data_IF_944117465657
#
_entry.id   IF_944117465657
#
_cell.length_a   1.000
_cell.length_b   1.000
_cell.length_c   1.000
_cell.angle_alpha   90.00
_cell.angle_beta   90.00
_cell.angle_gamma   90.00
#
_symmetry.space_group_name_H-M   'P 1'
#
loop_
_entity.id
_entity.type
_entity.pdbx_description
1 polymer ?
#
# COMPACT_ATOMS: atom_id res chain seq x y z
N UNK A 1 -16.76 19.97 4.54
CA UNK A 1 -17.15 19.28 4.65
C UNK A 1 -16.25 18.79 2.66
N UNK A 2 -15.37 17.36 2.51
CA UNK A 2 -15.26 17.52 1.53
C UNK A 2 -16.04 16.54 0.44
N UNK A 3 -16.35 16.31 -0.41
CA UNK A 3 -17.51 16.15 -1.59
C UNK A 3 -17.07 14.96 -2.24
N UNK A 4 -17.18 14.21 -2.09
CA UNK A 4 -16.64 13.23 -3.40
C UNK A 4 -17.68 12.37 -4.05
N UNK A 5 -17.42 11.92 -4.70
CA UNK A 5 -18.22 11.16 -5.74
C UNK A 5 -17.22 9.39 -6.00
N UNK A 6 -17.77 8.49 -6.61
CA UNK A 6 -17.45 7.71 -6.64
C UNK A 6 -16.42 7.52 -7.78
N UNK A 7 -14.92 6.90 -7.75
CA UNK A 7 -13.92 6.99 -8.59
C UNK A 7 -12.67 8.46 -7.74
N UNK A 8 -13.54 9.42 -6.84
CA UNK A 8 -12.76 10.46 -7.01
C UNK A 8 -11.22 9.93 -5.84
N UNK A 9 -10.29 10.63 -6.07
CA UNK A 9 -9.07 10.30 -4.78
C UNK A 9 -8.98 11.57 -4.68
N UNK A 10 -8.81 11.69 -3.09
CA UNK A 10 -8.27 12.72 -2.77
C UNK A 10 -6.63 12.65 -1.52
N UNK A 11 -5.71 13.38 -1.93
CA UNK A 11 -4.43 13.49 -0.92
C UNK A 11 -4.54 14.50 -0.01
N UNK A 12 -4.19 13.63 0.93
CA UNK A 12 -3.97 14.89 2.09
C UNK A 12 -2.56 14.66 2.74
N UNK A 13 -2.04 15.46 3.57
CA UNK A 13 -0.74 14.99 4.62
C UNK A 13 -1.47 14.46 5.77
N UNK A 14 -0.56 12.98 6.06
CA UNK A 14 -1.17 12.30 7.32
C UNK A 14 -1.04 13.14 8.17
N UNK A 15 -0.83 13.98 8.55
CA UNK A 15 -0.55 14.70 9.90
C UNK A 15 -1.83 16.03 9.69
N UNK A 16 -2.29 16.39 8.06
CA UNK A 16 -3.68 17.02 9.09
C UNK A 16 -4.94 16.93 9.62
N UNK A 17 -5.71 17.40 10.24
CA UNK A 17 -6.92 17.25 10.94
C UNK A 17 -8.09 16.57 10.54
N UNK A 18 -8.19 15.58 10.67
CA UNK A 18 -9.40 15.55 9.72
C UNK A 18 -10.09 14.33 10.41
N UNK A 19 -11.79 14.15 10.22
CA UNK A 19 -12.10 12.93 10.63
C UNK A 19 -13.70 12.69 9.54
N UNK A 20 -13.90 11.71 9.82
CA UNK A 20 -15.00 11.01 8.62
C UNK A 20 -16.71 11.24 9.56
N UNK A 21 -17.99 11.75 8.64
CA UNK A 21 -19.28 11.90 9.31
C UNK A 21 -19.40 10.84 9.32
N UNK A 22 -20.68 10.12 10.10
CA UNK A 22 -21.80 9.47 9.52
C UNK A 22 -22.26 9.25 8.59
N UNK A 23 -21.97 8.02 8.31
CA UNK A 23 -23.41 7.32 6.72
C UNK A 23 -24.65 7.63 7.44
N UNK A 24 -25.45 8.49 6.63
CA UNK A 24 -26.73 8.53 7.27
C UNK A 24 -27.47 8.72 5.77
N UNK A 25 -27.24 8.18 4.60
CA UNK A 25 -27.82 7.68 3.52
C UNK A 25 -28.23 6.01 3.87
N UNK A 26 -29.02 5.23 3.38
CA UNK A 26 -29.19 4.10 2.95
C UNK A 26 -28.24 3.21 2.18
N UNK A 27 -27.70 4.18 1.54
CA UNK A 27 -26.75 2.82 0.69
C UNK A 27 -25.37 3.01 1.63
N UNK A 28 -24.33 1.97 0.85
CA UNK A 28 -23.02 1.69 1.93
C UNK A 28 -21.78 2.36 1.31
N UNK A 29 -21.27 3.50 2.07
CA UNK A 29 -20.20 3.93 1.65
C UNK A 29 -18.78 3.02 1.86
N UNK A 30 -18.10 3.13 0.86
CA UNK A 30 -16.79 2.26 0.69
C UNK A 30 -15.77 3.44 0.74
N UNK A 31 -14.58 3.33 1.09
CA UNK A 31 -13.62 4.46 1.24
C UNK A 31 -12.10 3.64 1.37
N UNK A 32 -11.36 3.41 0.75
CA UNK A 32 -9.94 2.83 0.39
C UNK A 32 -8.85 3.87 1.19
N UNK A 33 -8.16 3.66 2.01
CA UNK A 33 -7.25 4.32 2.44
C UNK A 33 -5.83 4.04 2.29
N UNK A 34 -4.69 4.61 1.99
CA UNK A 34 -3.44 4.38 1.31
C UNK A 34 -2.57 5.13 1.76
N UNK A 35 -1.81 4.84 2.48
CA UNK A 35 -0.53 5.14 3.33
C UNK A 35 0.74 5.28 2.31
N UNK A 36 1.51 5.81 2.05
CA UNK A 36 2.53 6.14 1.55
C UNK A 36 3.58 6.97 2.31
N UNK A 37 4.90 6.65 2.27
CA UNK A 37 6.21 7.30 3.13
C UNK A 37 7.27 7.06 2.25
N UNK A 38 8.11 8.50 2.47
CA UNK A 38 9.40 8.48 1.69
C UNK A 38 10.62 6.85 2.47
N UNK A 39 10.94 6.43 1.48
CA UNK A 39 11.98 5.60 2.13
C UNK A 39 13.04 6.60 3.23
N UNK A 40 13.41 7.68 3.13
CA UNK A 40 13.85 7.95 4.15
C UNK A 40 13.58 8.49 5.40
N UNK A 41 12.32 8.77 5.54
CA UNK A 41 12.07 8.71 6.96
C UNK A 41 10.98 7.48 7.49
N UNK A 42 11.23 6.64 6.77
CA UNK A 42 11.10 5.24 7.65
C UNK A 42 12.56 4.55 7.29
N UNK A 43 13.26 4.97 7.03
CA UNK A 43 14.87 3.81 7.05
C UNK A 43 15.14 3.91 8.53
N UNK A 44 15.23 3.07 9.25
CA UNK A 44 16.09 2.44 10.63
C UNK A 44 14.35 2.96 11.89
N UNK A 45 13.49 3.05 10.83
CA UNK A 45 12.33 3.35 12.37
C UNK A 45 11.85 1.73 12.71
N UNK A 46 11.39 2.17 14.05
CA UNK A 46 10.54 0.67 14.60
C UNK A 46 9.30 0.74 14.75
N UNK A 47 8.88 -0.73 14.63
CA UNK A 47 7.38 -1.11 14.70
C UNK A 47 6.77 -0.15 15.98
N UNK A 48 5.29 0.70 15.18
CA UNK A 48 4.92 1.16 16.68
C UNK A 48 4.03 0.26 17.50
N UNK A 49 3.48 -0.72 16.59
CA UNK A 49 2.60 -1.96 17.59
C UNK A 49 4.01 -3.03 18.61
N UNK A 50 3.32 -3.22 19.78
CA UNK A 50 3.46 -4.10 20.42
C UNK A 50 4.17 -5.66 19.80
N UNK A 51 3.09 -5.87 18.98
CA UNK A 51 3.36 -6.70 18.02
C UNK A 51 4.50 -6.54 16.76
N UNK A 52 4.98 -5.35 16.49
CA UNK A 52 6.39 -5.01 15.83
C UNK A 52 6.87 -4.68 16.18
N UNK A 53 7.61 -4.48 17.64
CA UNK A 53 8.03 -3.29 18.48
C UNK A 53 9.53 -3.68 18.30
N UNK A 54 10.03 -5.35 17.88
CA UNK A 54 10.81 -5.67 17.39
C UNK A 54 11.25 -5.67 15.54
N UNK A 55 10.53 -5.16 14.95
CA UNK A 55 11.02 -5.03 13.39
C UNK A 55 11.42 -3.33 13.03
N UNK A 56 12.52 -3.71 12.59
CA UNK A 56 12.97 -2.78 11.89
C UNK A 56 12.88 -2.06 10.67
N UNK A 57 12.24 -1.02 9.57
CA UNK A 57 12.53 -0.72 8.95
C UNK A 57 13.91 -0.52 8.43
N UNK A 58 14.73 -1.38 7.55
CA UNK A 58 15.75 -1.67 7.39
C UNK A 58 15.83 -1.74 5.96
N UNK A 59 16.59 -1.63 4.93
CA UNK A 59 16.76 -1.56 3.25
C UNK A 59 15.76 -2.70 2.96
N UNK A 60 16.14 -4.16 3.23
CA UNK A 60 15.81 -5.15 2.77
C UNK A 60 13.47 -5.25 3.20
N UNK A 61 13.95 -4.69 4.25
CA UNK A 61 11.93 -4.48 4.58
C UNK A 61 11.42 -3.67 4.20
N UNK A 62 12.07 -2.53 3.99
CA UNK A 62 11.81 -1.52 3.25
C UNK A 62 11.23 -2.31 1.42
N UNK A 63 12.31 -3.17 0.70
CA UNK A 63 12.39 -3.87 -0.30
C UNK A 63 10.82 -4.76 -0.76
N UNK A 64 10.97 -5.91 0.56
CA UNK A 64 9.78 -6.48 0.84
C UNK A 64 8.68 -5.90 0.97
N UNK A 65 8.64 -4.75 0.77
CA UNK A 65 7.06 -3.83 1.42
C UNK A 65 6.86 -3.68 -0.10
N UNK A 66 7.82 -2.58 -1.11
CA UNK A 66 7.55 -2.32 -2.48
C UNK A 66 7.00 -3.39 -2.96
N UNK A 67 7.66 -4.73 -2.96
CA UNK A 67 7.30 -6.07 -4.07
C UNK A 67 5.53 -6.13 -3.80
N UNK A 68 4.69 -5.86 -3.07
CA UNK A 68 3.38 -5.68 -2.89
C UNK A 68 3.10 -4.70 -4.22
N UNK A 69 3.75 -3.38 -4.04
CA UNK A 69 3.42 -2.53 -5.62
C UNK A 69 3.54 -3.31 -6.73
N UNK A 70 4.55 -3.85 -6.96
CA UNK A 70 5.14 -4.85 -8.12
C UNK A 70 4.31 -6.06 -8.60
N UNK A 71 3.61 -6.33 -7.49
CA UNK A 71 2.97 -7.33 -7.91
C UNK A 71 1.53 -6.86 -8.15
N UNK A 72 1.36 -5.82 -7.48
CA UNK A 72 -0.16 -4.72 -8.03
C UNK A 72 -0.40 -4.01 -9.26
N UNK A 73 1.15 -3.90 -9.90
CA UNK A 73 1.41 -3.42 -11.14
C UNK A 73 0.91 -5.15 -11.92
N UNK A 74 1.49 -5.93 -11.70
CA UNK A 74 1.38 -6.85 -12.50
C UNK A 74 -0.26 -7.21 -12.84
N UNK A 75 -0.71 -7.51 -11.78
CA UNK A 75 -2.19 -7.99 -11.50
C UNK A 75 -3.04 -6.58 -12.19
N UNK A 76 -2.89 -5.51 -12.20
CA UNK A 76 -3.63 -4.69 -13.44
C UNK A 76 -3.42 -4.77 -14.63
N UNK A 77 -2.42 -5.13 -14.94
CA UNK A 77 -1.83 -5.52 -16.66
C UNK A 77 -2.36 -6.85 -17.13
N UNK A 78 -2.42 -7.63 -15.83
CA UNK A 78 -3.44 -8.89 -16.35
C UNK A 78 -4.95 -8.68 -16.75
N UNK A 79 -5.33 -7.76 -15.70
CA UNK A 79 -6.91 -7.55 -15.52
C UNK A 79 -7.21 -6.27 -16.77
N UNK A 80 -6.54 -5.25 -17.45
CA UNK A 80 -6.44 -4.44 -18.34
C UNK A 80 -5.07 -4.39 -19.07
N UNK A 81 -5.03 -5.10 -19.96
CA UNK A 81 -3.95 -5.67 -20.84
C UNK A 81 -3.65 -4.56 -21.94
N UNK A 82 -4.73 -3.73 -22.43
CA UNK A 82 -4.39 -2.67 -23.18
C UNK A 82 -4.26 -1.11 -22.55
N UNK A 83 -3.95 -1.37 -21.38
CA UNK A 83 -2.87 -0.12 -20.62
C UNK A 83 -1.77 -0.46 -20.48
N UNK A 84 -0.74 1.13 -20.76
CA UNK A 84 0.46 0.80 -20.57
C UNK A 84 0.67 0.65 -18.78
N UNK A 85 1.55 -0.58 -18.80
CA UNK A 85 2.21 -0.84 -17.97
C UNK A 85 3.06 0.13 -16.87
N UNK A 86 2.57 0.32 -15.68
CA UNK A 86 3.35 1.34 -14.89
C UNK A 86 5.07 0.78 -14.72
N UNK A 87 5.92 1.65 -14.85
CA UNK A 87 6.93 1.22 -14.15
C UNK A 87 7.56 1.65 -13.14
N UNK A 88 7.74 0.65 -12.17
CA UNK A 88 8.19 0.92 -10.66
C UNK A 88 9.64 0.51 -10.81
N UNK A 89 10.63 2.14 -10.83
CA UNK A 89 12.07 2.28 -10.88
C UNK A 89 12.74 1.03 -9.63
N UNK A 90 12.41 1.47 -7.88
CA UNK A 90 12.71 0.37 -7.71
C UNK A 90 13.44 -1.03 -7.38
N UNK A 91 12.11 -1.57 -8.29
CA UNK A 91 11.55 -2.86 -8.79
C UNK A 91 11.96 -3.05 -10.13
N UNK A 92 12.59 -2.12 -11.16
CA UNK A 92 13.04 -2.95 -12.54
C UNK A 92 13.68 -3.98 -12.68
N UNK A 93 13.28 -5.01 -13.26
CA UNK A 93 14.32 -6.09 -13.79
C UNK A 93 13.90 -7.49 -12.67
N UNK A 94 13.06 -6.77 -11.67
CA UNK A 94 12.84 -8.17 -10.94
C UNK A 94 10.87 -8.49 -11.28
N UNK A 95 10.43 -8.02 -12.74
CA UNK A 95 9.48 -8.50 -13.13
C UNK A 95 8.62 -9.78 -12.90
N UNK A 96 8.99 -10.66 -13.43
CA UNK A 96 9.46 -12.45 -13.12
C UNK A 96 9.11 -12.87 -12.17
N UNK A 97 9.71 -12.19 -10.97
CA UNK A 97 9.49 -12.81 -9.42
C UNK A 97 8.33 -11.97 -8.92
N UNK A 98 7.31 -10.91 -9.66
CA UNK A 98 6.35 -10.23 -9.27
C UNK A 98 5.31 -10.49 -9.51
N UNK A 99 5.11 -11.25 -10.56
CA UNK A 99 4.08 -12.40 -11.85
C UNK A 99 3.01 -12.36 -10.72
N UNK A 100 1.97 -11.92 -10.61
CA UNK A 100 0.67 -11.91 -10.10
C UNK A 100 -0.35 -13.19 -10.00
N UNK A 101 -0.18 -14.04 -8.96
CA UNK A 101 -0.51 -15.11 -8.88
C UNK A 101 -0.86 -15.66 -7.30
N UNK A 102 -1.74 -16.64 -7.00
CA UNK A 102 -1.75 -16.82 -5.05
C UNK A 102 -0.32 -17.18 -4.54
N UNK A 103 0.66 -17.78 -5.40
CA UNK A 103 1.96 -17.81 -4.58
C UNK A 103 2.58 -16.32 -4.42
N UNK A 104 2.36 -16.09 -5.15
CA UNK A 104 3.38 -14.47 -4.94
C UNK A 104 2.93 -13.33 -4.09
N UNK A 105 1.13 -13.80 -4.35
CA UNK A 105 0.52 -12.34 -3.97
C UNK A 105 0.42 -12.79 -2.48
N UNK A 106 0.68 -14.73 -1.51
CA UNK A 106 0.46 -14.87 -0.47
C UNK A 106 1.94 -14.57 0.40
N UNK A 107 2.75 -14.41 -0.41
CA UNK A 107 4.34 -13.96 0.00
C UNK A 107 4.58 -13.07 0.01
N UNK A 108 3.79 -11.89 -0.75
CA UNK A 108 3.89 -10.28 -0.35
C UNK A 108 3.19 -9.93 0.79
N UNK A 109 2.60 -10.83 1.16
CA UNK A 109 1.22 -10.08 1.99
C UNK A 109 1.34 -10.64 3.29
N UNK A 110 2.26 -11.78 3.14
CA UNK A 110 2.52 -12.33 4.55
C UNK A 110 3.02 -11.21 5.85
N UNK A 111 2.56 -11.13 6.81
CA UNK A 111 3.05 -10.46 8.24
C UNK A 111 2.56 -8.72 7.60
N UNK A 112 1.82 -8.16 6.60
CA UNK A 112 1.73 -7.22 6.37
C UNK A 112 1.28 -6.36 7.04
N UNK A 113 -0.45 -6.88 7.96
CA UNK A 113 -1.23 -6.14 8.92
C UNK A 113 -0.41 -6.38 10.10
N UNK A 114 0.56 -7.26 10.65
CA UNK A 114 0.97 -7.52 12.21
C UNK A 114 2.12 -7.01 12.40
N UNK A 115 3.18 -6.36 11.41
CA UNK A 115 4.52 -6.50 11.18
C UNK A 115 5.03 -5.02 10.74
N UNK A 116 3.67 -4.66 10.33
CA UNK A 116 3.93 -3.28 9.94
C UNK A 116 3.94 -1.77 10.83
N UNK A 117 4.83 -0.49 10.10
CA UNK A 117 4.36 0.47 10.84
C UNK A 117 2.87 0.40 11.09
N UNK A 118 2.61 0.47 12.35
CA UNK A 118 1.02 1.34 12.64
C UNK A 118 1.16 2.77 12.28
N UNK A 119 0.90 3.47 11.86
CA UNK A 119 1.00 5.17 11.75
C UNK A 119 0.05 5.76 12.32
#
# INVERSE_FOLDING_TARGET
>A
PLHCKPGDVTIVNRQALHCSFANTSSETRISLTFGFHRRSSILGAKGALAESADIVYDERRILERSEVIGVAIDARSQFYPNETRYAYQPLMGQEESLIYNSENWNRVIKDYNLKDLSI
#
